data_IF_826993847835
#
_entry.id   IF_826993847835
#
_cell.length_a   1.000
_cell.length_b   1.000
_cell.length_c   1.000
_cell.angle_alpha   90.00
_cell.angle_beta   90.00
_cell.angle_gamma   90.00
#
_symmetry.space_group_name_H-M   'P 1'
#
loop_
_entity.id
_entity.type
_entity.pdbx_description
1 polymer ?
#
# COMPACT_ATOMS: atom_id res chain seq x y z
N UNK A 1 -0.98 18.47 13.40
CA UNK A 1 0.48 17.68 13.37
C UNK A 1 0.57 17.39 15.57
N UNK A 2 0.96 18.14 15.89
CA UNK A 2 1.42 18.27 17.59
C UNK A 2 0.22 17.30 18.20
N UNK A 3 -1.15 17.19 18.23
CA UNK A 3 -2.01 16.16 18.59
C UNK A 3 -1.82 14.83 18.30
N UNK A 4 -1.83 14.57 16.94
CA UNK A 4 -1.65 13.57 16.50
C UNK A 4 -0.12 12.74 16.87
N UNK A 5 0.64 13.44 17.00
CA UNK A 5 1.96 12.57 17.61
C UNK A 5 2.05 12.35 19.13
N UNK A 6 1.24 13.33 19.77
CA UNK A 6 1.45 13.25 21.31
C UNK A 6 0.42 12.03 21.34
N UNK A 7 -0.85 11.68 20.93
CA UNK A 7 -1.97 10.55 21.03
C UNK A 7 -1.01 9.17 20.36
N UNK A 8 -0.09 9.19 19.64
CA UNK A 8 -0.10 7.95 18.82
C UNK A 8 1.88 7.39 19.31
N UNK A 9 2.39 8.93 19.40
CA UNK A 9 3.75 8.78 19.71
C UNK A 9 4.68 8.67 18.47
N UNK A 10 3.65 8.68 16.58
CA UNK A 10 4.41 8.72 16.03
C UNK A 10 5.73 9.47 15.49
N UNK A 11 6.96 9.26 14.97
CA UNK A 11 7.58 10.18 14.29
C UNK A 11 8.45 9.84 13.52
N UNK A 12 8.98 10.53 12.84
CA UNK A 12 10.12 10.52 11.48
C UNK A 12 10.60 8.71 11.46
N UNK A 13 11.13 8.57 12.46
CA UNK A 13 12.27 7.68 12.78
C UNK A 13 11.08 6.33 12.70
N UNK A 14 10.20 6.30 13.58
CA UNK A 14 9.28 5.36 13.39
C UNK A 14 8.51 5.24 11.92
N UNK A 15 8.11 6.27 10.74
CA UNK A 15 8.05 6.46 9.71
C UNK A 15 9.21 5.38 9.07
N UNK A 16 10.19 5.85 8.66
CA UNK A 16 11.50 5.12 8.50
C UNK A 16 11.36 3.86 8.60
N UNK A 17 11.18 3.27 9.94
CA UNK A 17 11.26 2.14 9.73
C UNK A 17 10.61 1.29 9.75
N UNK A 18 8.67 1.96 9.71
CA UNK A 18 8.03 1.08 9.24
C UNK A 18 8.25 1.08 8.08
N UNK A 19 8.33 1.63 7.03
CA UNK A 19 8.37 2.14 5.81
C UNK A 19 9.77 1.23 5.30
N UNK A 20 10.77 1.38 5.96
CA UNK A 20 11.96 0.51 5.16
C UNK A 20 11.49 -0.95 5.56
N UNK A 21 11.24 -1.75 6.78
CA UNK A 21 10.74 -2.71 7.07
C UNK A 21 9.82 -3.83 6.27
N UNK A 22 8.75 -2.62 6.07
CA UNK A 22 7.48 -3.10 4.75
C UNK A 22 7.93 -3.59 3.91
N UNK A 23 8.59 -2.62 2.91
CA UNK A 23 9.48 -2.99 1.67
C UNK A 23 10.31 -3.95 1.53
N UNK A 24 11.07 -4.30 2.93
CA UNK A 24 11.72 -5.07 2.78
C UNK A 24 11.11 -6.49 2.79
N UNK A 25 10.11 -6.68 3.49
CA UNK A 25 8.81 -7.79 2.97
C UNK A 25 8.51 -8.11 1.82
N UNK A 26 8.03 -6.98 1.08
CA UNK A 26 7.62 -6.43 -0.63
C UNK A 26 8.33 -6.99 -0.88
N UNK A 27 10.05 -6.91 -1.26
CA UNK A 27 10.55 -7.28 -2.16
C UNK A 27 11.52 -9.13 -2.16
N UNK A 28 11.20 -9.57 -0.83
CA UNK A 28 11.06 -10.93 -0.58
C UNK A 28 9.80 -11.91 -0.82
N UNK A 29 8.61 -10.94 -1.30
CA UNK A 29 7.05 -11.75 -1.49
C UNK A 29 7.38 -12.19 -3.23
N UNK A 30 7.15 -13.36 -2.82
CA UNK A 30 6.60 -14.00 -4.42
C UNK A 30 5.55 -13.55 -5.33
N UNK A 31 4.66 -13.13 -4.15
CA UNK A 31 2.92 -12.60 -5.14
C UNK A 31 3.21 -11.39 -5.49
N UNK A 32 3.53 -10.85 -4.70
CA UNK A 32 3.50 -8.78 -4.83
C UNK A 32 4.62 -8.54 -5.52
N UNK A 33 6.22 -8.95 -4.53
CA UNK A 33 7.36 -8.34 -5.09
C UNK A 33 7.80 -8.36 -6.73
N UNK A 34 7.42 -9.17 -7.26
CA UNK A 34 7.23 -9.34 -8.53
C UNK A 34 6.58 -7.78 -9.63
N UNK A 35 5.89 -7.43 -9.04
CA UNK A 35 5.20 -6.50 -9.40
C UNK A 35 5.71 -4.86 -9.24
N UNK A 36 6.10 -4.50 -8.06
CA UNK A 36 7.56 -3.89 -7.67
C UNK A 36 8.36 -3.91 -8.40
N UNK A 37 8.75 -5.07 -8.25
CA UNK A 37 10.59 -5.28 -9.20
C UNK A 37 9.83 -5.02 -10.96
N UNK A 38 9.18 -4.92 -11.07
CA UNK A 38 8.96 -4.67 -12.95
C UNK A 38 8.96 -3.46 -12.69
N UNK A 39 8.79 -2.49 -11.67
CA UNK A 39 8.40 -1.08 -11.90
C UNK A 39 9.18 -0.15 -10.73
N UNK A 40 10.33 -0.44 -10.14
CA UNK A 40 11.57 -0.08 -9.45
C UNK A 40 12.33 -0.83 -9.30
N UNK A 41 13.29 0.26 -10.35
CA UNK A 41 14.68 0.10 -10.90
C UNK A 41 16.17 0.28 -9.86
N UNK A 42 15.18 1.38 -9.10
CA UNK A 42 16.05 1.88 -7.84
C UNK A 42 14.98 2.48 -6.21
N UNK A 43 15.39 1.43 -5.67
CA UNK A 43 14.49 1.72 -4.88
C UNK A 43 14.81 2.60 -3.65
N UNK A 44 16.14 3.23 -3.42
CA UNK A 44 16.25 4.18 -2.63
C UNK A 44 15.48 5.64 -2.54
N UNK A 45 15.24 6.34 -4.04
CA UNK A 45 14.35 7.32 -4.20
C UNK A 45 12.58 7.00 -3.96
N UNK A 46 11.86 5.87 -4.28
CA UNK A 46 11.28 4.81 -4.18
C UNK A 46 10.76 4.99 -2.52
N UNK A 47 11.93 4.29 -1.64
CA UNK A 47 11.46 4.40 -0.08
C UNK A 47 11.49 6.16 0.24
N UNK A 48 12.32 6.84 0.01
CA UNK A 48 12.44 8.38 0.29
C UNK A 48 10.70 8.53 0.29
N UNK A 49 10.51 8.51 -1.46
CA UNK A 49 8.94 8.93 -1.70
C UNK A 49 7.67 8.27 -0.78
N UNK A 50 8.47 6.83 -0.43
CA UNK A 50 7.44 6.38 0.26
C UNK A 50 7.14 7.31 1.92
N UNK A 51 8.49 6.96 2.48
CA UNK A 51 8.50 8.20 4.05
C UNK A 51 8.04 9.40 3.47
N UNK A 52 8.12 10.07 2.66
CA UNK A 52 6.96 11.67 2.66
C UNK A 52 5.73 11.28 2.37
N UNK A 53 5.18 9.85 1.97
CA UNK A 53 3.84 9.99 1.65
C UNK A 53 3.22 10.07 2.98
N UNK A 54 3.68 8.41 3.74
CA UNK A 54 3.16 8.36 4.90
C UNK A 54 3.54 9.35 6.53
N UNK A 55 4.38 9.86 6.29
CA UNK A 55 4.41 11.15 6.85
C UNK A 55 3.06 11.98 6.58
N UNK A 56 2.81 12.39 5.29
CA UNK A 56 1.61 12.95 4.95
C UNK A 56 0.43 12.49 5.63
N UNK A 57 0.38 10.94 5.31
CA UNK A 57 -0.87 10.08 5.59
C UNK A 57 -1.46 10.26 7.21
N UNK A 58 -0.27 9.76 7.63
CA UNK A 58 -0.35 9.67 9.40
C UNK A 58 0.04 10.76 10.11
N UNK A 59 0.39 11.77 9.62
CA UNK A 59 0.69 13.14 10.52
C UNK A 59 0.30 14.36 9.74
N UNK A 60 -0.74 13.90 8.63
CA UNK A 60 -1.41 14.93 7.66
C UNK A 60 -0.18 16.28 7.27
N UNK A 61 1.30 16.33 7.50
CA UNK A 61 2.12 17.01 7.27
C UNK A 61 2.13 17.70 6.01
N UNK A 62 1.26 17.17 4.85
CA UNK A 62 1.39 17.73 3.05
C UNK A 62 2.17 17.41 2.88
N UNK A 63 3.32 17.20 3.07
CA UNK A 63 4.55 16.92 2.18
C UNK A 63 5.42 15.92 1.21
N UNK A 64 4.35 15.26 1.21
CA UNK A 64 3.60 14.44 -0.28
C UNK A 64 2.94 15.08 -1.00
N UNK A 65 3.63 15.34 -2.20
CA UNK A 65 2.45 16.26 -2.90
C UNK A 65 2.10 15.21 -4.93
N UNK A 66 2.67 13.82 -4.22
CA UNK A 66 2.05 12.99 -5.45
C UNK A 66 0.62 12.38 -5.52
N UNK A 67 0.64 11.67 -6.28
CA UNK A 67 -0.77 11.04 -6.98
C UNK A 67 -0.89 9.91 -7.63
N UNK A 68 -1.56 8.67 -5.91
CA UNK A 68 -0.94 7.63 -5.95
C UNK A 68 -2.06 6.77 -6.90
N UNK A 69 -3.14 7.11 -7.06
CA UNK A 69 -3.86 6.58 -8.17
C UNK A 69 -3.91 6.51 -9.78
N UNK A 70 -3.08 7.46 -10.51
CA UNK A 70 -3.01 7.30 -11.73
C UNK A 70 -1.51 6.08 -11.89
N UNK A 71 -0.62 6.31 -11.09
CA UNK A 71 0.68 4.82 -10.46
C UNK A 71 -0.33 3.07 -10.92
N UNK A 72 -1.03 3.03 -10.09
CA UNK A 72 -1.77 2.01 -9.63
C UNK A 72 -3.02 1.04 -10.76
N UNK A 73 -3.39 2.49 -11.97
CA UNK A 73 -4.43 1.85 -12.47
C UNK A 73 -4.04 1.00 -13.88
N UNK A 74 -2.72 1.09 -14.35
CA UNK A 74 -2.22 0.16 -15.07
C UNK A 74 -1.38 -0.84 -15.05
N UNK A 75 -1.71 -1.16 -13.86
CA UNK A 75 -1.24 -2.04 -12.76
C UNK A 75 -1.92 -3.63 -13.34
N UNK A 76 -1.29 -4.81 -13.53
CA UNK A 76 -2.09 -6.06 -13.33
C UNK A 76 -3.02 -6.74 -12.11
N UNK A 77 -3.33 -5.95 -10.74
CA UNK A 77 -3.73 -5.52 -9.44
C UNK A 77 -5.10 -5.98 -9.59
N UNK A 78 -5.78 -6.57 -8.31
CA UNK A 78 -7.11 -6.98 -8.07
C UNK A 78 -6.92 -7.11 -6.75
N UNK A 79 -8.25 -7.86 -6.03
CA UNK A 79 -8.26 -7.53 -4.52
C UNK A 79 -7.71 -8.28 -3.69
N UNK A 80 -6.66 -9.61 -4.80
CA UNK A 80 -5.92 -10.23 -3.62
C UNK A 80 -4.34 -10.21 -3.27
N UNK A 81 -4.22 -9.02 -4.11
CA UNK A 81 -2.65 -7.93 -4.65
C UNK A 81 -3.03 -7.12 -2.83
N UNK A 82 -4.20 -6.32 -3.16
CA UNK A 82 -4.50 -5.00 -2.32
C UNK A 82 -4.58 -6.49 -0.91
N UNK A 83 -5.14 -7.21 -0.63
CA UNK A 83 -5.13 -7.98 0.47
C UNK A 83 -3.92 -8.68 1.34
N UNK A 84 -2.85 -8.77 -0.06
CA UNK A 84 -1.74 -9.50 0.89
C UNK A 84 -1.22 -8.16 0.92
N UNK A 85 -0.68 -7.28 0.14
CA UNK A 85 -0.11 -6.10 0.68
C UNK A 85 -0.26 -5.85 2.26
N UNK A 86 -1.92 -5.59 2.25
CA UNK A 86 -2.43 -5.35 3.68
C UNK A 86 -2.06 -6.17 4.82
N UNK A 87 -1.69 -7.50 4.68
CA UNK A 87 -1.47 -8.16 5.06
C UNK A 87 -0.07 -8.33 5.62
N UNK A 88 0.61 -7.78 5.28
CA UNK A 88 2.39 -7.65 5.25
C UNK A 88 2.55 -6.49 6.17
N UNK A 89 1.89 -5.18 5.35
CA UNK A 89 1.84 -3.96 6.06
C UNK A 89 1.34 -4.15 7.69
N UNK A 90 0.21 -4.81 7.61
CA UNK A 90 -0.51 -4.57 8.90
C UNK A 90 0.97 -5.35 9.82
N UNK A 91 0.99 -6.89 9.45
CA UNK A 91 1.95 -7.07 9.89
C UNK A 91 3.25 -6.73 10.84
N UNK A 92 4.12 -5.69 9.78
CA UNK A 92 5.29 -5.41 9.95
C UNK A 92 4.45 -3.53 10.98
N UNK A 93 3.57 -2.92 10.70
CA UNK A 93 3.43 -2.17 11.63
C UNK A 93 2.83 -2.28 13.12
N UNK A 94 2.48 -3.83 13.11
CA UNK A 94 2.02 -4.61 14.67
C UNK A 94 3.60 -5.00 15.22
N UNK A 95 4.60 -5.15 14.13
CA UNK A 95 5.87 -5.59 14.71
C UNK A 95 6.81 -4.79 14.86
N UNK A 96 6.39 -3.65 14.36
CA UNK A 96 7.66 -2.27 14.86
C UNK A 96 7.01 -1.13 15.48
N UNK A 97 5.70 -0.80 15.78
CA UNK A 97 4.99 0.02 16.35
C UNK A 97 4.32 -0.11 17.68
N UNK A 98 4.26 0.76 18.45
CA UNK A 98 3.76 0.39 19.78
C UNK A 98 1.76 0.35 18.97
N UNK A 99 1.14 0.15 19.62
CA UNK A 99 -0.40 -0.70 19.54
C UNK A 99 -1.02 0.74 19.20
N UNK A 100 -0.81 1.54 19.59
CA UNK A 100 -1.50 2.73 19.21
C UNK A 100 -1.16 3.69 17.82
N UNK A 101 0.14 3.33 17.72
CA UNK A 101 0.38 3.75 16.04
C UNK A 101 -0.04 2.98 15.02
N UNK A 102 0.55 1.58 15.08
CA UNK A 102 0.40 0.45 14.50
C UNK A 102 -1.20 0.81 14.12
N UNK A 103 -2.10 0.39 15.03
CA UNK A 103 -3.85 0.80 14.70
C UNK A 103 -3.73 2.17 13.35
N UNK A 104 -3.47 3.21 14.06
CA UNK A 104 -3.52 4.50 12.83
C UNK A 104 -3.01 4.34 11.81
N UNK A 105 -1.94 3.36 11.64
CA UNK A 105 -1.45 3.58 10.41
C UNK A 105 -2.43 2.18 9.67
N UNK A 106 -2.63 1.08 10.31
CA UNK A 106 -3.37 0.49 9.54
C UNK A 106 -5.02 0.94 9.25
N UNK A 107 -5.60 1.55 9.75
CA UNK A 107 -6.79 2.27 9.36
C UNK A 107 -6.58 2.91 8.10
N UNK A 108 -5.67 3.42 8.14
CA UNK A 108 -5.44 4.42 7.03
C UNK A 108 -5.36 3.78 5.44
N UNK A 109 -4.59 2.48 5.73
CA UNK A 109 -3.82 1.26 4.88
C UNK A 109 -5.13 0.91 4.07
N UNK A 110 -5.71 0.46 4.93
CA UNK A 110 -7.00 0.24 4.74
C UNK A 110 -8.13 1.16 3.42
N UNK A 111 -7.63 2.26 3.95
CA UNK A 111 -9.03 2.88 3.49
C UNK A 111 -7.90 3.48 1.92
N UNK A 112 -6.83 3.35 1.82
CA UNK A 112 -5.98 3.67 0.51
C UNK A 112 -6.39 2.34 -0.11
N UNK A 113 -6.02 1.13 0.37
CA UNK A 113 -6.20 -0.09 -0.17
C UNK A 113 -7.52 0.27 -0.86
N UNK A 114 -8.59 0.25 -0.21
CA UNK A 114 -10.00 0.21 -1.21
C UNK A 114 -10.48 1.40 -1.80
N UNK A 115 -10.03 2.24 -1.89
CA UNK A 115 -9.79 3.38 -2.67
C UNK A 115 -9.22 3.11 -4.14
N UNK A 116 -8.07 2.46 -3.86
CA UNK A 116 -6.94 2.49 -4.83
C UNK A 116 -7.89 1.06 -6.13
N UNK A 117 -8.27 -0.02 -4.75
CA UNK A 117 -9.24 -1.20 -5.24
C UNK A 117 -10.28 -0.98 -6.73
N UNK A 118 -11.07 0.20 -5.87
CA UNK A 118 -12.33 0.75 -6.53
C UNK A 118 -11.93 1.13 -8.18
N UNK A 119 -10.96 2.37 -7.78
CA UNK A 119 -10.35 3.28 -8.88
C UNK A 119 -9.69 1.97 -9.71
N UNK A 120 -9.06 0.97 -10.11
CA UNK A 120 -8.84 0.24 -10.69
C UNK A 120 -9.40 -0.48 -10.98
N UNK A 121 -11.07 -1.03 -10.24
CA UNK A 121 -11.92 -1.55 -11.15
C UNK A 121 -12.50 -0.97 -11.64
N UNK A 122 -12.97 -0.15 -11.61
CA UNK A 122 -13.78 1.27 -12.42
C UNK A 122 -13.10 1.44 -13.71
N UNK A 123 -11.82 1.30 -13.78
CA UNK A 123 -10.63 1.79 -15.02
C UNK A 123 -10.39 0.25 -15.86
N UNK A 124 -10.67 -0.90 -15.19
CA UNK A 124 -11.15 -1.88 -15.92
C UNK A 124 -12.66 -2.11 -16.32
N UNK A 125 -13.60 -1.09 -16.60
CA UNK A 125 -14.91 -1.87 -16.82
C UNK A 125 -15.49 -2.04 -15.99
N UNK A 126 -15.33 -2.62 -14.48
CA UNK A 126 -15.93 -3.13 -13.70
C UNK A 126 -16.55 -2.49 -12.31
N UNK A 127 -18.21 -2.22 -12.54
CA UNK A 127 -18.53 -1.71 -11.17
C UNK A 127 -18.71 -2.77 -10.00
N UNK A 128 -17.78 -2.51 -8.66
CA UNK A 128 -18.01 -2.91 -7.56
C UNK A 128 -19.42 -2.24 -7.08
N UNK A 129 -19.95 -3.58 -6.27
CA UNK A 129 -21.28 -3.27 -5.35
C UNK A 129 -20.82 -3.49 -4.39
N UNK A 130 -21.56 -2.55 -3.33
CA UNK A 130 -21.72 -3.11 -1.49
C UNK A 130 -21.26 -4.10 -1.54
N UNK A 131 -20.09 -4.68 -0.68
CA UNK A 131 -19.43 -6.07 -0.22
C UNK A 131 -18.72 -6.42 -1.64
N UNK A 132 -18.59 -6.14 -2.89
CA UNK A 132 -18.38 -6.85 -3.96
C UNK A 132 -16.66 -6.74 -3.34
N UNK A 133 -15.78 -7.89 -4.21
CA UNK A 133 -14.73 -7.33 -4.51
C UNK A 133 -13.53 -7.19 -6.06
N UNK A 134 -13.20 -6.89 -6.07
CA UNK A 134 -13.01 -6.98 -7.62
C UNK A 134 -11.44 -7.89 -7.92
N UNK A 135 -12.09 -8.97 -8.69
CA UNK A 135 -11.14 -10.04 -9.14
C UNK A 135 -10.85 -10.01 -10.71
N UNK A 136 -9.81 -9.75 -11.07
CA UNK A 136 -9.94 -10.54 -12.63
C UNK A 136 -9.71 -11.99 -12.72
N UNK A 137 -10.21 -11.94 -13.88
CA UNK A 137 -10.26 -13.80 -14.24
C UNK A 137 -8.86 -13.87 -14.26
N UNK A 138 -8.46 -15.08 -13.67
CA UNK A 138 -7.41 -15.60 -13.86
C UNK A 138 -7.55 -16.33 -15.28
N UNK A 139 -6.55 -15.64 -16.22
CA UNK A 139 -6.55 -16.61 -17.67
C UNK A 139 -6.54 -17.50 -17.38
N UNK A 140 -7.07 -18.51 -18.10
CA UNK A 140 -6.82 -20.70 -18.00
C UNK A 140 -5.63 -20.32 -18.99
N UNK A 141 -4.58 -21.07 -18.58
CA UNK A 141 -3.62 -21.15 -20.01
C UNK A 141 -4.20 -21.96 -21.09
N UNK A 142 -4.95 -21.36 -22.78
CA UNK A 142 -4.94 -22.12 -23.23
C UNK A 142 -4.17 -21.85 -24.74
N UNK A 143 -3.05 -23.43 -24.75
CA UNK A 143 -2.33 -23.51 -25.94
C UNK A 143 -3.09 -23.08 -27.20
N UNK A 144 -2.29 -21.83 -28.35
CA UNK A 144 -2.86 -22.27 -29.20
C UNK A 144 -2.80 -23.37 -30.06
N UNK A 145 -4.09 -23.93 -31.21
CA UNK A 145 -4.13 -24.96 -31.70
C UNK A 145 -3.00 -24.60 -33.17
#
# INVERSE_FOLDING_TARGET
>A
MARIRAETGIDEDMIDALVEGFYAKVREDDFIGPIFDARIDDWGPHLEQMKLFWSSVALSTGVYQGRPMPKHLPLPIDARHFDHWLSLFEATARDLCPPVAAEHFIVRARRIAESLELGVANANGVLVGPGERYRRPEMPWEPEN
#
